data_IF_699981147256
#
_entry.id   IF_699981147256
#
_cell.length_a   1.000
_cell.length_b   1.000
_cell.length_c   1.000
_cell.angle_alpha   90.00
_cell.angle_beta   90.00
_cell.angle_gamma   90.00
#
_symmetry.space_group_name_H-M   'P 1'
#
loop_
_entity.id
_entity.type
_entity.pdbx_description
1 polymer ?
#
# COMPACT_ATOMS: atom_id res chain seq x y z
N UNK A 1 8.62 -5.80 -16.23
CA UNK A 1 7.55 -6.82 -15.67
C UNK A 1 7.37 -6.28 -14.26
N UNK A 2 6.15 -5.91 -13.78
CA UNK A 2 6.43 -5.54 -12.10
C UNK A 2 6.32 -6.54 -11.14
N UNK A 3 7.26 -6.72 -10.25
CA UNK A 3 7.07 -7.58 -9.52
C UNK A 3 5.40 -8.27 -9.09
N UNK A 4 4.88 -7.46 -8.58
CA UNK A 4 3.41 -7.86 -8.45
C UNK A 4 3.07 -8.81 -9.80
N UNK A 5 3.56 -8.58 -10.95
CA UNK A 5 3.06 -9.02 -12.03
C UNK A 5 4.02 -10.55 -12.05
N UNK A 6 5.25 -9.91 -11.61
CA UNK A 6 6.22 -11.73 -11.33
C UNK A 6 5.63 -12.80 -9.97
N UNK A 7 5.39 -12.02 -9.29
CA UNK A 7 4.84 -12.47 -8.05
C UNK A 7 3.31 -13.58 -8.50
N UNK A 8 2.62 -12.66 -9.69
CA UNK A 8 1.10 -13.46 -9.79
C UNK A 8 1.49 -14.59 -10.72
N UNK A 9 2.22 -14.14 -11.48
CA UNK A 9 3.23 -15.28 -12.96
C UNK A 9 3.86 -16.05 -12.29
N UNK A 10 4.49 -15.96 -11.13
CA UNK A 10 5.05 -16.84 -10.40
C UNK A 10 4.75 -17.86 -10.02
N UNK A 11 3.52 -17.39 -9.23
CA UNK A 11 2.86 -17.58 -8.40
C UNK A 11 2.62 -19.37 -8.20
N UNK A 12 2.39 -20.05 -9.21
CA UNK A 12 1.88 -21.29 -9.67
C UNK A 12 3.61 -22.26 -8.92
N UNK A 13 4.79 -21.49 -9.99
CA UNK A 13 5.91 -22.46 -9.77
C UNK A 13 6.66 -22.26 -8.15
N UNK A 14 7.35 -20.86 -7.60
CA UNK A 14 7.76 -20.57 -6.41
C UNK A 14 6.61 -21.08 -5.22
N UNK A 15 5.29 -21.10 -5.40
CA UNK A 15 4.35 -21.75 -4.53
C UNK A 15 4.83 -23.44 -4.66
N UNK A 16 5.20 -23.58 -5.75
CA UNK A 16 4.96 -25.41 -5.83
C UNK A 16 6.76 -25.12 -5.23
N UNK A 17 7.61 -24.48 -5.08
CA UNK A 17 8.69 -24.77 -4.70
C UNK A 17 8.52 -24.33 -3.12
N UNK A 18 7.93 -23.90 -2.77
CA UNK A 18 8.02 -23.63 -1.41
C UNK A 18 6.84 -24.46 -0.56
N UNK A 19 6.15 -25.49 -1.16
CA UNK A 19 5.45 -26.26 -1.16
C UNK A 19 6.63 -27.53 -0.93
N UNK A 20 7.15 -28.06 -1.50
CA UNK A 20 8.00 -28.70 -1.33
C UNK A 20 9.38 -28.69 -0.64
N UNK A 21 9.74 -27.27 -0.33
CA UNK A 21 10.88 -27.29 0.97
C UNK A 21 9.93 -27.17 1.95
N UNK A 22 8.49 -26.70 2.10
CA UNK A 22 7.99 -26.41 3.28
C UNK A 22 8.17 -25.31 4.09
N UNK A 23 8.82 -24.48 3.13
CA UNK A 23 9.35 -22.92 3.67
C UNK A 23 8.26 -22.22 4.04
N UNK A 24 8.41 -21.01 5.61
CA UNK A 24 7.40 -20.09 5.42
C UNK A 24 6.98 -19.00 5.35
N UNK A 25 8.75 -18.37 4.44
CA UNK A 25 8.83 -17.18 3.91
C UNK A 25 8.76 -17.26 2.22
N UNK A 26 8.52 -16.56 1.47
CA UNK A 26 8.63 -16.73 0.22
C UNK A 26 9.27 -15.06 0.22
N UNK A 27 10.41 -14.98 -0.62
CA UNK A 27 10.90 -13.26 -1.03
C UNK A 27 11.42 -13.77 -2.71
N UNK A 28 11.07 -12.78 -3.10
CA UNK A 28 10.52 -12.71 -4.38
C UNK A 28 11.57 -11.11 -5.34
N UNK A 29 12.90 -10.88 -5.47
CA UNK A 29 12.97 -9.52 -6.13
C UNK A 29 12.95 -9.48 -7.79
N UNK A 30 12.28 -8.17 -8.10
CA UNK A 30 12.67 -7.53 -9.41
C UNK A 30 14.16 -7.99 -10.13
N UNK A 31 14.39 -7.51 -11.14
CA UNK A 31 15.25 -7.69 -11.69
C UNK A 31 16.05 -6.89 -11.77
N UNK A 32 16.05 -5.99 -11.27
CA UNK A 32 16.83 -4.55 -10.92
C UNK A 32 17.26 -4.18 -9.74
N UNK A 33 16.68 -5.56 -8.78
CA UNK A 33 16.31 -5.31 -7.50
C UNK A 33 16.52 -4.35 -6.44
N UNK A 34 15.63 -3.48 -6.74
CA UNK A 34 14.85 -1.97 -6.22
C UNK A 34 13.77 -2.36 -5.15
N UNK A 35 12.83 -3.51 -5.51
CA UNK A 35 11.95 -4.15 -4.74
C UNK A 35 11.83 -5.36 -4.20
N UNK A 36 11.37 -5.91 -3.52
CA UNK A 36 11.44 -7.37 -2.78
C UNK A 36 9.61 -7.23 -2.48
N UNK A 37 8.95 -8.04 -3.26
CA UNK A 37 7.48 -9.04 -2.51
C UNK A 37 8.13 -10.31 -1.47
N UNK A 38 6.64 -10.33 -0.67
CA UNK A 38 6.59 -11.91 0.01
C UNK A 38 5.17 -12.37 0.21
N UNK A 39 5.86 -13.77 0.13
CA UNK A 39 4.24 -14.38 1.00
C UNK A 39 4.62 -15.27 1.98
N UNK A 40 3.76 -15.20 2.71
CA UNK A 40 3.67 -15.83 4.68
C UNK A 40 2.89 -17.40 4.04
N UNK A 41 3.37 -18.20 5.07
CA UNK A 41 2.48 -19.43 5.25
C UNK A 41 1.36 -19.20 6.23
N UNK A 42 0.03 -19.44 6.19
CA UNK A 42 -0.87 -19.11 6.89
C UNK A 42 -1.01 -20.30 7.80
N UNK A 43 -1.81 -20.00 8.72
CA UNK A 43 -2.25 -21.50 9.68
C UNK A 43 -3.27 -22.67 8.61
N UNK A 44 -3.61 -22.04 7.61
CA UNK A 44 -4.28 -22.93 6.42
C UNK A 44 -2.97 -23.61 6.07
N UNK A 45 -1.78 -23.67 5.90
CA UNK A 45 -1.01 -24.08 4.84
C UNK A 45 -0.59 -23.57 3.56
N UNK A 46 -1.62 -22.40 3.87
CA UNK A 46 -1.74 -21.62 2.34
C UNK A 46 -0.80 -20.92 2.57
N UNK A 47 0.24 -20.05 1.08
CA UNK A 47 0.70 -19.20 0.88
C UNK A 47 -0.09 -17.81 0.55
N UNK A 48 -0.06 -16.82 1.20
CA UNK A 48 -0.51 -15.50 1.41
C UNK A 48 0.06 -14.78 1.02
N UNK A 49 0.30 -13.58 -0.29
CA UNK A 49 0.95 -12.59 -0.55
C UNK A 49 0.59 -11.20 0.28
N UNK A 50 1.42 -10.65 0.36
CA UNK A 50 1.22 -9.57 1.05
C UNK A 50 1.74 -8.26 0.11
N UNK A 51 0.92 -7.31 0.26
CA UNK A 51 0.84 -6.15 -0.19
C UNK A 51 2.29 -5.31 -0.12
N UNK A 52 3.00 -4.27 -0.53
CA UNK A 52 3.56 -3.81 -0.38
C UNK A 52 3.76 -2.99 1.15
N UNK A 53 2.18 -1.69 1.12
CA UNK A 53 2.07 -1.57 2.19
C UNK A 53 1.77 -2.11 3.54
N UNK A 54 1.26 -3.49 3.07
CA UNK A 54 1.23 -4.18 4.51
C UNK A 54 2.40 -5.02 4.55
N UNK A 55 3.37 -5.36 3.88
CA UNK A 55 4.63 -5.06 4.41
C UNK A 55 5.87 -4.16 4.86
N UNK A 56 5.64 -3.34 4.26
CA UNK A 56 5.97 -1.71 4.82
C UNK A 56 5.29 -1.21 6.71
N UNK A 57 4.20 -1.66 6.61
CA UNK A 57 3.61 -1.60 8.00
C UNK A 57 4.41 -2.43 8.96
N UNK A 58 4.22 -3.83 8.74
CA UNK A 58 5.04 -4.56 9.15
C UNK A 58 6.48 -4.38 9.69
N UNK A 59 7.22 -4.25 8.81
CA UNK A 59 8.62 -3.33 9.20
C UNK A 59 8.35 -1.86 10.11
N UNK A 60 7.70 -1.08 9.75
CA UNK A 60 7.19 0.00 10.62
C UNK A 60 7.00 -0.45 12.03
N UNK A 61 6.05 -1.47 11.89
CA UNK A 61 5.47 -1.85 13.56
C UNK A 61 7.27 -2.61 14.42
N UNK A 62 7.72 -3.38 13.29
CA UNK A 62 8.76 -4.27 13.79
C UNK A 62 9.61 -2.73 14.54
N UNK A 63 9.96 -1.90 13.80
CA UNK A 63 11.05 -1.08 13.72
C UNK A 63 10.36 -0.02 15.45
N UNK A 64 9.13 -0.53 15.25
CA UNK A 64 8.75 0.70 16.57
C UNK A 64 8.93 -0.31 17.80
N UNK A 65 9.05 -1.85 17.88
CA UNK A 65 8.76 -2.88 18.91
C UNK A 65 10.79 -2.73 19.38
N UNK A 66 11.56 -2.83 18.23
CA UNK A 66 13.21 -2.52 18.59
C UNK A 66 13.48 -1.27 19.43
N UNK A 67 12.82 -0.13 18.73
CA UNK A 67 12.80 1.23 20.20
C UNK A 67 12.26 0.77 21.23
N UNK A 68 10.90 0.18 21.32
CA UNK A 68 10.75 0.18 22.77
C UNK A 68 11.92 -0.44 23.79
N UNK A 69 12.52 -1.42 23.04
CA UNK A 69 13.26 -2.63 23.61
C UNK A 69 14.76 -1.90 23.71
N UNK A 70 15.32 -0.53 23.26
CA UNK A 70 16.70 0.23 23.09
C UNK A 70 17.66 -0.70 22.31
N UNK A 71 16.31 -1.14 20.97
CA UNK A 71 17.49 -1.95 19.91
C UNK A 71 17.62 -1.31 18.61
N UNK A 72 17.08 0.28 18.94
CA UNK A 72 17.18 1.30 18.17
C UNK A 72 17.55 2.59 18.47
N UNK A 73 17.67 3.35 17.43
CA UNK A 73 18.09 5.02 17.87
C UNK A 73 16.35 5.78 18.57
N UNK A 74 16.62 6.12 19.59
CA UNK A 74 15.70 6.80 20.00
C UNK A 74 14.52 7.62 19.58
N UNK A 75 15.01 7.85 17.98
CA UNK A 75 14.55 8.73 17.06
C UNK A 75 14.75 8.25 15.26
N UNK A 76 13.80 7.41 15.36
CA UNK A 76 13.71 6.86 13.95
C UNK A 76 12.75 7.66 13.09
N UNK A 77 12.90 8.10 11.97
CA UNK A 77 12.27 8.43 10.82
C UNK A 77 11.40 7.73 10.12
N UNK A 78 9.71 7.78 9.47
CA UNK A 78 9.59 7.19 8.91
C UNK A 78 8.82 8.06 7.59
N UNK A 79 9.36 7.89 6.34
CA UNK A 79 8.48 8.27 5.03
C UNK A 79 8.16 7.24 4.04
N UNK A 80 6.98 8.17 4.07
CA UNK A 80 6.21 7.54 3.05
C UNK A 80 5.50 8.09 1.79
N UNK A 81 5.24 7.90 0.82
CA UNK A 81 4.68 8.42 -0.47
C UNK A 81 3.09 9.17 -0.41
N UNK A 82 2.97 9.59 -0.97
CA UNK A 82 1.84 10.24 -0.80
C UNK A 82 0.33 9.26 -1.22
N UNK A 83 0.78 8.19 -2.13
CA UNK A 83 -0.21 7.17 -1.93
C UNK A 83 0.21 5.72 -1.73
N UNK A 84 1.14 5.53 -0.41
CA UNK A 84 0.96 4.51 0.79
C UNK A 84 0.06 5.11 1.75
N UNK A 85 -0.32 4.05 2.14
CA UNK A 85 -1.23 3.89 2.90
C UNK A 85 -1.52 4.61 4.29
N UNK A 86 -2.18 5.28 5.18
CA UNK A 86 -2.28 6.08 6.27
C UNK A 86 -1.76 5.53 7.29
N UNK A 87 -2.03 4.16 7.43
CA UNK A 87 -1.86 3.10 9.01
C UNK A 87 -0.67 4.01 9.73
N UNK A 88 0.78 4.06 8.80
CA UNK A 88 2.17 3.91 8.77
C UNK A 88 2.20 5.76 9.84
N UNK A 89 1.16 6.25 9.41
CA UNK A 89 1.52 7.44 10.35
C UNK A 89 0.49 7.31 11.77
N UNK A 90 -0.53 6.31 12.00
CA UNK A 90 -1.28 6.00 12.74
C UNK A 90 -0.02 5.40 13.92
N UNK A 91 0.68 4.23 13.40
CA UNK A 91 1.55 3.33 14.02
C UNK A 91 2.77 4.77 14.50
N UNK A 92 3.33 5.61 13.93
CA UNK A 92 3.98 6.57 14.41
C UNK A 92 3.72 7.49 15.25
N UNK A 93 2.58 8.17 15.04
CA UNK A 93 1.92 8.94 16.26
C UNK A 93 1.28 7.77 17.59
N UNK A 94 0.82 7.10 17.45
CA UNK A 94 0.36 6.55 18.49
C UNK A 94 1.77 5.62 19.34
N UNK A 95 2.84 5.64 18.57
CA UNK A 95 3.99 5.28 19.41
C UNK A 95 5.20 6.97 19.73
N UNK A 96 4.55 8.00 19.46
CA UNK A 96 5.46 9.38 19.46
C UNK A 96 6.63 8.81 19.01
N UNK A 97 6.83 8.83 17.59
CA UNK A 97 8.14 8.61 17.19
C UNK A 97 8.14 9.74 15.70
N UNK A 98 9.32 10.31 15.34
CA UNK A 98 10.03 10.99 14.37
C UNK A 98 10.27 9.69 13.25
N UNK A 99 10.50 9.97 11.94
CA UNK A 99 10.06 9.63 10.79
C UNK A 99 11.29 9.37 10.27
N UNK A 100 11.64 7.54 10.44
CA UNK A 100 13.05 7.48 9.40
C UNK A 100 13.30 6.34 8.69
N UNK A 101 12.28 5.73 8.17
CA UNK A 101 12.43 4.46 7.78
C UNK A 101 11.18 4.89 6.19
N UNK A 102 11.66 4.39 5.21
CA UNK A 102 10.30 4.57 4.00
C UNK A 102 10.13 3.04 3.13
N UNK A 103 8.80 3.40 2.49
CA UNK A 103 8.31 2.13 2.00
C UNK A 103 7.73 2.98 0.67
N UNK A 104 7.27 2.24 0.03
CA UNK A 104 6.18 2.30 -1.03
C UNK A 104 5.03 1.19 -0.93
N UNK A 105 4.19 0.83 -1.66
CA UNK A 105 2.81 0.04 -2.08
C UNK A 105 3.49 -0.72 -3.16
N UNK A 106 4.54 -0.11 -4.11
CA UNK A 106 5.04 -1.23 -4.73
C UNK A 106 6.41 -1.64 -4.51
N UNK A 107 6.09 -2.23 -3.13
CA UNK A 107 6.85 -3.06 -2.57
C UNK A 107 8.72 -2.87 -2.40
N UNK A 108 8.78 -1.16 -2.37
CA UNK A 108 10.35 -0.85 -2.12
C UNK A 108 10.30 -0.12 -1.22
N UNK A 109 11.41 -0.45 -0.13
CA UNK A 109 12.10 -0.43 1.20
C UNK A 109 13.26 -0.02 1.53
N UNK A 110 13.14 0.80 2.27
CA UNK A 110 14.60 2.11 2.46
C UNK A 110 14.40 1.88 4.27
N UNK A 111 15.48 0.64 4.41
CA UNK A 111 15.60 0.37 6.33
C UNK A 111 16.60 1.34 6.72
N UNK A 112 17.55 2.02 6.28
CA UNK A 112 18.74 2.61 6.95
C UNK A 112 19.44 4.02 6.27
N UNK A 113 20.30 4.47 6.36
CA UNK A 113 20.78 6.38 5.76
C UNK A 113 21.92 5.84 4.92
N UNK A 114 22.58 4.77 4.98
CA UNK A 114 23.61 4.48 3.96
C UNK A 114 23.15 3.68 2.41
N UNK A 115 22.03 3.61 2.36
CA UNK A 115 21.68 4.61 0.83
C UNK A 115 20.52 4.87 0.49
N UNK A 116 20.86 5.46 -0.26
CA UNK A 116 19.25 6.88 -0.30
C UNK A 116 18.70 6.46 -1.91
N UNK A 117 18.13 4.95 -1.64
CA UNK A 117 17.50 4.33 -2.90
C UNK A 117 16.72 2.89 -2.47
N UNK A 118 15.93 2.92 -3.06
CA UNK A 118 15.37 1.55 -2.65
C UNK A 118 16.54 0.08 -3.34
N UNK A 119 16.41 -0.47 -1.88
CA UNK A 119 17.38 -1.74 -1.69
C UNK A 119 16.47 -2.50 -1.50
N UNK A 120 16.49 -4.02 -2.61
CA UNK A 120 15.35 -5.49 -2.57
C UNK A 120 16.51 -6.19 -1.48
N UNK A 121 17.74 -6.08 -1.59
CA UNK A 121 18.85 -7.01 -0.36
C UNK A 121 18.44 -6.60 0.49
N UNK A 122 18.48 -4.94 0.95
CA UNK A 122 18.40 -4.36 2.36
C UNK A 122 16.71 -4.83 2.82
N UNK A 123 15.84 -4.66 2.17
CA UNK A 123 14.47 -5.03 2.51
C UNK A 123 14.27 -6.54 2.51
N UNK A 124 15.00 -7.70 1.97
CA UNK A 124 14.78 -8.80 2.31
C UNK A 124 15.48 -9.26 3.65
N UNK A 125 16.51 -8.71 3.44
CA UNK A 125 17.30 -8.83 5.00
C UNK A 125 16.66 -8.35 5.99
N UNK A 126 15.87 -7.27 5.99
CA UNK A 126 15.15 -6.97 7.25
C UNK A 126 13.83 -7.77 7.38
N UNK A 127 13.06 -7.79 6.44
CA UNK A 127 11.92 -8.92 6.34
C UNK A 127 12.66 -10.34 7.01
N UNK A 128 13.35 -11.09 6.43
CA UNK A 128 13.81 -11.92 6.93
C UNK A 128 14.13 -12.14 8.83
N UNK A 129 14.86 -11.08 9.38
CA UNK A 129 15.26 -10.88 10.50
C UNK A 129 13.89 -10.67 11.33
N UNK A 130 12.88 -9.93 10.75
CA UNK A 130 11.40 -9.70 11.54
C UNK A 130 11.11 -10.86 11.65
N UNK A 131 10.64 -11.53 10.13
CA UNK A 131 9.95 -13.00 10.33
C UNK A 131 10.49 -14.05 11.34
N UNK A 132 11.74 -13.77 11.22
CA UNK A 132 12.40 -14.96 12.14
C UNK A 132 12.54 -14.44 13.76
N UNK A 133 12.95 -13.79 14.05
CA UNK A 133 12.28 -12.97 15.44
C UNK A 133 10.52 -13.15 15.89
N UNK A 134 9.76 -13.20 15.19
CA UNK A 134 8.46 -13.37 15.41
C UNK A 134 8.24 -14.72 15.79
N UNK A 135 8.29 -15.45 14.27
CA UNK A 135 8.38 -16.98 14.53
C UNK A 135 8.93 -17.96 15.09
N UNK A 136 10.17 -17.64 16.31
CA UNK A 136 10.76 -18.22 17.18
C UNK A 136 10.14 -17.86 17.89
N UNK A 137 8.86 -17.04 18.23
CA UNK A 137 8.03 -16.40 19.18
C UNK A 137 6.81 -17.34 19.35
N UNK A 138 6.08 -18.05 18.15
CA UNK A 138 5.14 -18.19 17.86
C UNK A 138 4.30 -17.48 17.90
N UNK A 139 4.48 -16.00 17.15
CA UNK A 139 3.67 -14.81 17.06
C UNK A 139 3.40 -14.86 15.54
N UNK A 140 2.29 -14.64 14.61
CA UNK A 140 1.88 -14.32 13.77
C UNK A 140 2.02 -12.83 13.55
N UNK A 141 2.83 -12.53 12.62
CA UNK A 141 3.36 -11.10 12.63
C UNK A 141 1.89 -9.87 12.37
N UNK A 142 0.84 -10.72 11.55
CA UNK A 142 -0.04 -10.16 10.71
C UNK A 142 -1.17 -10.14 11.80
N UNK A 143 -1.25 -11.09 12.55
CA UNK A 143 -2.52 -11.05 13.41
C UNK A 143 -2.15 -10.06 14.63
N UNK A 144 -0.91 -10.20 15.28
CA UNK A 144 -0.61 -8.77 16.37
C UNK A 144 -1.08 -7.61 15.78
N UNK A 145 0.06 -7.06 14.35
CA UNK A 145 -0.35 -6.13 13.60
C UNK A 145 -1.95 -5.81 13.32
N UNK A 146 -2.67 -6.70 13.11
CA UNK A 146 -4.26 -6.39 12.24
C UNK A 146 -4.88 -6.30 14.51
N UNK A 147 -4.37 -7.03 15.41
CA UNK A 147 -5.20 -6.98 16.37
C UNK A 147 -4.42 -5.38 17.24
N UNK A 148 -3.51 -5.43 16.44
CA UNK A 148 -2.99 -3.56 17.68
C UNK A 148 -3.35 -2.53 16.84
N UNK A 149 -4.22 -2.28 15.03
CA UNK A 149 -4.31 -1.53 14.69
C UNK A 149 -5.79 -1.42 13.39
N UNK A 150 -6.16 -2.72 13.58
CA UNK A 150 -7.44 -2.49 12.93
C UNK A 150 -6.80 -3.70 11.54
N UNK A 151 -7.37 -4.34 11.07
CA UNK A 151 -7.73 -4.91 9.15
C UNK A 151 -7.46 -3.76 8.29
N UNK A 152 -6.69 -3.67 8.05
CA UNK A 152 -6.38 -2.48 6.64
C UNK A 152 -6.68 -3.19 5.38
N UNK A 153 -6.94 -2.94 4.39
CA UNK A 153 -7.03 -3.65 3.21
C UNK A 153 -6.67 -2.62 2.03
N UNK A 154 -5.93 -2.70 1.20
CA UNK A 154 -5.08 -1.77 0.18
C UNK A 154 -5.06 -2.49 -1.62
N UNK A 155 -5.55 -1.68 -2.04
CA UNK A 155 -6.36 -2.09 -3.63
C UNK A 155 -5.53 -0.85 -4.22
N UNK A 156 -4.47 -1.24 -5.80
CA UNK A 156 -4.29 -0.63 -6.81
C UNK A 156 -5.32 -1.04 -7.91
N UNK A 157 -5.87 0.20 -8.69
CA UNK A 157 -6.47 0.17 -10.01
C UNK A 157 -5.96 1.14 -10.81
N UNK A 158 -5.74 0.44 -11.78
CA UNK A 158 -4.78 1.00 -13.02
C UNK A 158 -5.81 0.98 -14.18
N UNK A 159 -5.92 2.25 -14.79
CA UNK A 159 -7.11 2.56 -15.78
C UNK A 159 -6.23 3.31 -16.64
N UNK A 160 -6.09 2.31 -18.41
CA UNK A 160 -5.24 2.72 -19.76
C UNK A 160 -6.59 3.03 -20.52
N UNK A 161 -5.72 4.12 -21.12
CA UNK A 161 -6.40 5.12 -22.07
C UNK A 161 -5.69 5.61 -23.44
N UNK A 162 -6.04 5.40 -24.44
CA UNK A 162 -5.44 5.61 -25.50
C UNK A 162 -6.08 6.99 -26.26
N UNK A 163 -4.69 7.08 -26.74
CA UNK A 163 -4.58 8.33 -27.89
C UNK A 163 -4.91 9.54 -26.61
N UNK A 164 -5.00 10.59 -27.71
CA UNK A 164 -5.13 12.00 -27.45
C UNK A 164 -6.53 12.20 -26.82
N UNK A 165 -7.25 11.64 -27.17
CA UNK A 165 -9.04 11.43 -26.54
C UNK A 165 -9.17 10.78 -25.38
N UNK A 166 -8.38 9.73 -25.38
CA UNK A 166 -7.84 9.02 -23.53
C UNK A 166 -7.51 9.95 -22.46
N UNK A 167 -6.40 11.08 -23.17
CA UNK A 167 -5.84 11.39 -22.23
C UNK A 167 -6.91 12.57 -22.01
N UNK A 168 -7.16 13.39 -22.68
CA UNK A 168 -8.41 14.15 -22.24
C UNK A 168 -9.69 13.45 -21.37
N UNK A 169 -10.12 12.80 -21.59
CA UNK A 169 -10.81 11.71 -21.01
C UNK A 169 -10.22 12.13 -19.45
N UNK A 170 -8.58 11.30 -19.46
CA UNK A 170 -7.93 11.29 -17.73
C UNK A 170 -8.31 12.46 -17.27
N UNK A 171 -7.65 13.60 -18.25
CA UNK A 171 -7.60 15.08 -17.33
C UNK A 171 -9.15 15.34 -16.90
N UNK A 172 -10.41 14.78 -17.67
CA UNK A 172 -11.79 15.43 -17.24
C UNK A 172 -12.13 14.37 -15.62
N UNK A 173 -11.54 13.30 -15.94
CA UNK A 173 -11.82 12.77 -14.56
C UNK A 173 -10.80 13.57 -13.41
N UNK A 174 -9.86 13.46 -13.75
CA UNK A 174 -9.11 14.08 -12.37
C UNK A 174 -9.85 15.71 -12.12
N UNK A 175 -10.18 16.45 -12.75
CA UNK A 175 -11.43 17.75 -12.36
C UNK A 175 -12.55 17.22 -12.10
N UNK A 176 -13.49 16.10 -12.80
CA UNK A 176 -14.40 16.10 -11.57
C UNK A 176 -14.27 15.12 -10.17
N UNK A 177 -13.18 14.97 -10.06
CA UNK A 177 -12.14 14.07 -8.82
C UNK A 177 -12.19 15.46 -7.76
N UNK A 178 -11.65 16.61 -8.29
CA UNK A 178 -11.19 17.95 -7.90
C UNK A 178 -12.51 18.92 -7.21
N UNK A 179 -13.44 18.85 -8.10
CA UNK A 179 -14.95 19.18 -7.87
C UNK A 179 -16.08 19.15 -6.94
N UNK A 180 -15.86 17.67 -6.36
CA UNK A 180 -17.09 17.14 -5.99
C UNK A 180 -17.05 15.63 -5.20
N UNK A 181 -16.42 14.83 -4.77
CA UNK A 181 -16.81 13.65 -4.18
C UNK A 181 -16.72 13.78 -2.41
N UNK A 182 -17.81 13.97 -2.41
CA UNK A 182 -18.50 13.78 -0.95
C UNK A 182 -18.40 12.83 0.20
N UNK A 183 -19.07 11.75 -0.62
CA UNK A 183 -19.34 10.25 -0.48
C UNK A 183 -18.65 9.33 -1.55
N UNK A 184 -17.49 8.23 -1.01
CA UNK A 184 -17.11 7.45 -1.69
C UNK A 184 -17.15 5.65 -0.61
N UNK A 185 -17.49 4.70 -1.70
CA UNK A 185 -17.94 3.65 -1.11
C UNK A 185 -19.05 3.80 -0.23
N UNK A 186 -19.77 4.65 -0.20
CA UNK A 186 -20.63 4.87 1.30
C UNK A 186 -20.07 5.40 2.46
N UNK A 187 -18.72 5.87 2.23
CA UNK A 187 -18.34 6.67 3.51
C UNK A 187 -17.94 7.70 3.18
N UNK A 188 -18.08 8.91 3.92
CA UNK A 188 -18.26 10.74 4.30
C UNK A 188 -16.81 10.87 3.78
N UNK A 189 -16.41 11.59 2.71
CA UNK A 189 -15.18 12.19 2.31
C UNK A 189 -15.15 13.58 3.20
N UNK A 190 -14.06 13.55 4.19
CA UNK A 190 -13.72 14.21 5.68
C UNK A 190 -12.89 15.20 4.99
N UNK A 191 -11.86 15.11 3.97
CA UNK A 191 -11.08 15.99 3.45
C UNK A 191 -10.07 15.64 2.29
N UNK A 192 -10.43 16.75 1.27
CA UNK A 192 -9.71 16.48 0.23
C UNK A 192 -8.43 17.14 -0.09
N UNK A 193 -7.59 16.84 -0.22
CA UNK A 193 -6.21 17.04 -0.33
C UNK A 193 -5.70 16.86 -2.12
N UNK A 194 -5.40 18.52 -2.50
CA UNK A 194 -4.79 18.12 -4.08
C UNK A 194 -3.47 18.93 -3.86
N UNK A 195 -2.61 18.09 -4.66
CA UNK A 195 -1.06 18.41 -4.72
C UNK A 195 -0.88 18.76 -5.75
N UNK A 196 -1.75 18.93 -6.75
CA UNK A 196 -1.08 20.02 -8.12
C UNK A 196 -0.49 21.42 -7.69
N UNK A 197 -1.25 22.16 -6.94
CA UNK A 197 -0.72 23.36 -6.27
C UNK A 197 1.09 23.14 -5.34
N UNK A 198 0.91 21.82 -5.09
CA UNK A 198 2.02 21.73 -4.10
C UNK A 198 1.49 21.85 -2.61
N UNK A 199 1.64 20.77 -2.29
CA UNK A 199 1.22 21.22 -0.35
C UNK A 199 1.75 20.40 0.50
N UNK A 200 2.02 21.23 1.55
CA UNK A 200 2.74 20.93 2.54
C UNK A 200 4.58 21.03 2.55
N UNK A 201 4.97 21.98 1.41
CA UNK A 201 5.96 21.99 0.96
C UNK A 201 6.45 20.53 -0.09
N UNK A 202 5.58 19.77 -0.09
CA UNK A 202 6.32 19.10 -1.34
C UNK A 202 5.98 19.42 -2.62
N UNK A 203 6.52 19.06 -3.72
CA UNK A 203 6.77 19.45 -5.52
C UNK A 203 4.97 19.03 -5.49
N UNK A 204 4.98 20.08 -6.80
CA UNK A 204 3.56 19.68 -7.18
C UNK A 204 3.38 18.35 -8.15
N UNK A 205 2.56 17.91 -7.60
CA UNK A 205 2.30 16.17 -8.30
C UNK A 205 0.31 16.02 -8.43
N UNK A 206 0.63 15.77 -9.61
CA UNK A 206 -1.21 15.38 -10.29
C UNK A 206 -1.51 14.70 -9.98
N UNK A 207 -1.79 14.60 -8.25
CA UNK A 207 -2.54 13.83 -7.23
C UNK A 207 -3.39 14.40 -6.40
N UNK A 208 -4.70 13.58 -5.93
CA UNK A 208 -5.80 13.80 -5.10
C UNK A 208 -5.92 12.84 -4.58
N UNK A 209 -6.20 13.29 -3.06
CA UNK A 209 -6.67 11.83 -1.97
C UNK A 209 -7.38 12.66 -1.08
N UNK A 210 -8.34 11.90 -1.07
CA UNK A 210 -9.47 12.13 -0.18
C UNK A 210 -9.54 11.15 1.02
N UNK A 211 -9.89 11.69 2.07
CA UNK A 211 -9.30 11.26 3.32
C UNK A 211 -10.96 10.83 3.58
N UNK A 212 -11.25 9.73 4.10
CA UNK A 212 -12.56 8.85 4.55
C UNK A 212 -12.69 9.15 6.32
N UNK A 213 -14.19 9.28 6.69
CA UNK A 213 -14.57 9.01 8.05
C UNK A 213 -13.86 7.92 8.90
N UNK A 214 -13.55 6.87 8.47
CA UNK A 214 -13.16 5.61 8.82
C UNK A 214 -11.79 5.68 9.04
N UNK A 215 -10.49 6.63 8.76
CA UNK A 215 -9.14 6.01 8.65
C UNK A 215 -9.02 5.86 7.48
N UNK A 216 -9.90 5.43 6.41
CA UNK A 216 -9.97 4.81 5.01
C UNK A 216 -9.39 6.10 4.42
N UNK A 217 -8.55 5.98 2.44
CA UNK A 217 -8.41 7.17 2.09
C UNK A 217 -8.71 6.19 0.13
N UNK A 218 -8.85 7.27 -0.79
CA UNK A 218 -8.50 7.25 -1.64
C UNK A 218 -7.78 8.10 -2.69
N UNK A 219 -6.78 7.70 -3.19
CA UNK A 219 -5.96 8.19 -4.20
C UNK A 219 -6.00 8.37 -5.50
N UNK A 220 -6.21 9.04 -6.30
CA UNK A 220 -6.23 9.22 -7.65
C UNK A 220 -5.08 9.85 -8.22
N UNK A 221 -4.25 9.38 -8.90
CA UNK A 221 -2.96 9.84 -9.47
C UNK A 221 -3.23 10.07 -11.51
N UNK A 222 -3.07 10.72 -11.83
CA UNK A 222 -2.58 11.03 -12.99
C UNK A 222 -1.32 10.16 -13.37
N UNK A 223 -0.97 9.06 -14.29
CA UNK A 223 0.42 9.18 -14.97
C UNK A 223 0.95 10.36 -15.35
N UNK A 224 2.42 10.84 -15.31
CA UNK A 224 3.16 11.71 -16.29
C UNK A 224 3.27 11.50 -17.74
N UNK A 225 3.99 10.37 -17.90
CA UNK A 225 4.67 9.88 -19.07
C UNK A 225 3.48 8.61 -19.61
N UNK A 226 2.62 8.39 -19.30
CA UNK A 226 1.71 7.69 -20.18
C UNK A 226 0.00 8.06 -20.12
N UNK A 227 -0.75 7.39 -20.59
CA UNK A 227 -2.12 7.71 -20.53
C UNK A 227 -2.79 6.84 -19.52
N UNK A 228 -2.13 6.64 -18.11
CA UNK A 228 -2.94 5.78 -17.16
C UNK A 228 -3.54 6.64 -16.02
N UNK A 229 -4.53 6.15 -15.45
CA UNK A 229 -4.95 6.67 -13.85
C UNK A 229 -4.86 5.60 -12.84
N UNK A 230 -4.13 5.95 -12.14
CA UNK A 230 -4.20 4.99 -10.83
C UNK A 230 -4.55 5.30 -9.78
N UNK A 231 -5.71 4.47 -9.22
CA UNK A 231 -6.33 4.47 -8.02
C UNK A 231 -6.18 3.99 -6.80
N UNK A 232 -5.52 4.12 -6.09
CA UNK A 232 -5.10 3.15 -4.34
C UNK A 232 -6.42 3.68 -3.38
N UNK A 233 -6.80 2.74 -3.16
CA UNK A 233 -8.16 2.68 -2.49
C UNK A 233 -7.40 2.02 -0.74
N UNK A 234 -7.33 2.42 0.15
CA UNK A 234 -7.49 1.69 1.12
C UNK A 234 -8.60 1.81 2.41
N UNK A 235 -8.81 0.80 2.48
CA UNK A 235 -10.13 0.47 3.57
C UNK A 235 -9.43 -0.22 5.43
N UNK A 236 -10.26 0.75 6.28
CA UNK A 236 -10.21 0.44 7.47
C UNK A 236 -11.25 -0.13 8.01
N UNK A 237 -11.24 -1.26 8.75
CA UNK A 237 -12.15 -2.26 9.17
C UNK A 237 -12.02 -3.03 10.63
N UNK A 238 -12.57 -3.71 11.13
CA UNK A 238 -12.48 -4.31 12.28
C UNK A 238 -11.43 -5.64 12.56
N UNK A 239 -12.59 -6.21 10.88
CA UNK A 239 -11.50 -7.39 10.44
C UNK A 239 -11.74 -7.34 8.72
N UNK A 240 -10.68 -8.50 8.45
CA UNK A 240 -11.08 -8.95 6.82
C UNK A 240 -12.18 -9.08 6.20
N UNK A 241 -13.39 -9.62 6.50
CA UNK A 241 -14.39 -9.79 5.51
C UNK A 241 -15.38 -8.55 5.77
N UNK A 242 -15.19 -7.58 6.99
CA UNK A 242 -16.19 -6.16 7.25
C UNK A 242 -14.86 -5.28 6.11
N UNK A 243 -14.06 -5.71 5.61
CA UNK A 243 -13.17 -4.91 5.17
C UNK A 243 -13.27 -5.02 3.29
N UNK A 244 -13.20 -6.54 3.37
CA UNK A 244 -13.91 -6.76 1.45
C UNK A 244 -15.47 -6.33 1.67
N UNK A 245 -16.28 -6.70 2.46
CA UNK A 245 -17.61 -6.02 2.25
C UNK A 245 -17.97 -4.44 1.61
N UNK A 246 -17.23 -3.97 2.27
CA UNK A 246 -16.45 -2.67 1.89
C UNK A 246 -15.94 -1.97 0.42
N UNK A 247 -14.88 -2.86 0.08
CA UNK A 247 -14.16 -2.57 -0.79
C UNK A 247 -15.04 -3.81 -1.94
N UNK A 248 -16.21 -5.00 -1.80
CA UNK A 248 -16.99 -4.92 -2.77
C UNK A 248 -17.84 -4.05 -3.37
N UNK A 249 -18.51 -3.04 -2.30
CA UNK A 249 -19.41 -2.05 -2.38
C UNK A 249 -18.96 -1.02 -2.67
N UNK A 250 -17.30 -0.46 -2.66
CA UNK A 250 -16.68 0.09 -3.33
C UNK A 250 -16.78 -0.18 -5.26
N UNK A 251 -16.35 -1.29 -5.43
CA UNK A 251 -16.62 -1.94 -6.47
C UNK A 251 -17.81 -2.07 -7.30
N UNK A 252 -18.89 -1.93 -6.84
CA UNK A 252 -20.15 -2.28 -7.19
C UNK A 252 -20.35 -0.59 -7.81
N UNK A 253 -20.25 -0.08 -6.86
CA UNK A 253 -20.40 1.82 -7.45
C UNK A 253 -19.78 1.90 -8.36
N UNK A 254 -18.50 1.67 -8.76
CA UNK A 254 -17.68 1.65 -9.68
C UNK A 254 -18.51 1.16 -11.18
N UNK A 255 -19.33 0.00 -11.25
CA UNK A 255 -20.35 -0.36 -12.05
C UNK A 255 -21.24 0.85 -12.74
N UNK A 256 -21.73 1.31 -11.76
CA UNK A 256 -22.39 2.13 -11.36
C UNK A 256 -21.82 3.67 -11.50
N UNK A 257 -21.00 3.82 -11.93
CA UNK A 257 -20.22 5.22 -12.36
C UNK A 257 -19.84 5.20 -13.09
N UNK A 258 -19.14 4.09 -13.74
CA UNK A 258 -19.15 4.27 -14.98
C UNK A 258 -20.35 3.84 -15.95
N UNK A 259 -21.18 4.06 -15.35
CA UNK A 259 -22.31 4.60 -16.18
C UNK A 259 -22.41 5.84 -16.58
N UNK A 260 -21.83 6.65 -14.58
CA UNK A 260 -22.13 8.07 -14.17
C UNK A 260 -20.59 8.94 -14.75
N UNK A 261 -19.78 8.03 -15.20
CA UNK A 261 -18.45 8.49 -15.66
C UNK A 261 -18.58 8.88 -16.85
N UNK A 262 -19.68 7.56 -18.05
CA UNK A 262 -19.69 7.85 -19.14
C UNK A 262 -20.82 9.37 -19.50
N UNK A 263 -21.57 9.10 -18.41
CA UNK A 263 -22.65 10.55 -18.33
C UNK A 263 -22.65 11.54 -18.04
N UNK A 264 -21.43 11.83 -17.02
CA UNK A 264 -20.68 12.90 -17.28
C UNK A 264 -19.81 13.71 -18.09
N UNK A 265 -19.55 12.63 -19.12
CA UNK A 265 -18.77 13.21 -20.42
C UNK A 265 -19.75 13.24 -21.91
N UNK A 266 -20.98 12.14 -21.52
CA UNK A 266 -22.22 13.42 -22.80
C UNK A 266 -22.44 14.79 -22.66
#
# INVERSE_FOLDING_TARGET
MRILDAVKTYDVSNVGYAKVCNADLLLATDPDCDRVGIAVKNKAVEYELLTGNQTGMLLDYNCSQRVKHGKMPADPVMVKTIVTMDMGEQIGKLEKRGKKDSYEESCGYLTGSYVRNKDGVDGAYMICEMFSYYATKGISLLDELYKAYGYCLNNLHNYEFDGSAGFAKMQNIMQAFRGAIKVFGGKKVVKLLDYAPGLDGLPKSDVLKSLLEDNGSLVVRSSDTESKLKNYISVSAENKEAAEKVETRQKSLKRQKNGLINTAIE
#
